data_IF_896902759890
#
_entry.id   IF_896902759890
#
_cell.length_a   1.000
_cell.length_b   1.000
_cell.length_c   1.000
_cell.angle_alpha   90.00
_cell.angle_beta   90.00
_cell.angle_gamma   90.00
#
_symmetry.space_group_name_H-M   'P 1'
#
loop_
_entity.id
_entity.type
_entity.pdbx_description
1 polymer ?
#
# COMPACT_ATOMS: atom_id res chain seq x y z
N UNK A 1 19.89 19.22 -10.33
CA UNK A 1 18.78 19.33 -9.98
C UNK A 1 18.39 18.13 -9.17
N UNK A 2 18.76 18.54 -7.74
CA UNK A 2 17.91 17.75 -6.44
C UNK A 2 16.71 17.53 -6.75
N UNK A 3 15.83 16.74 -7.36
CA UNK A 3 14.48 16.32 -7.23
C UNK A 3 14.22 15.97 -5.81
N UNK A 4 13.09 16.85 -5.00
CA UNK A 4 13.05 16.92 -3.26
C UNK A 4 11.66 15.53 -3.34
N UNK A 5 11.88 14.30 -2.93
CA UNK A 5 10.77 13.61 -2.63
C UNK A 5 9.40 14.16 -1.69
N UNK A 6 8.87 14.57 -2.15
CA UNK A 6 7.65 15.32 -0.97
C UNK A 6 6.36 13.54 -0.65
N UNK A 7 5.84 14.36 0.41
CA UNK A 7 4.81 13.59 1.04
C UNK A 7 3.46 14.41 0.75
N UNK A 8 2.55 13.99 0.42
CA UNK A 8 1.03 14.17 0.31
C UNK A 8 -0.31 13.43 0.49
N UNK A 9 -0.66 13.91 1.91
CA UNK A 9 -1.94 13.26 1.87
C UNK A 9 -3.18 14.12 1.10
N UNK A 10 -4.30 13.50 0.45
CA UNK A 10 -5.10 13.55 -0.55
C UNK A 10 -6.75 12.92 -0.33
N UNK A 11 -7.35 13.26 -0.77
CA UNK A 11 -8.57 12.69 -0.60
C UNK A 11 -8.95 12.67 -2.65
N UNK A 12 -9.57 11.38 -2.87
CA UNK A 12 -10.12 11.12 -4.39
C UNK A 12 -11.35 12.15 -4.58
N UNK A 13 -11.00 12.60 -5.92
CA UNK A 13 -12.37 13.15 -5.93
C UNK A 13 -12.81 12.88 -7.80
N UNK A 14 -11.70 11.83 -8.36
CA UNK A 14 -12.22 11.40 -9.60
C UNK A 14 -10.81 10.60 -9.68
N UNK A 15 -11.81 9.53 -10.84
CA UNK A 15 -10.63 8.48 -11.96
C UNK A 15 -10.96 8.62 -13.57
N UNK A 16 -9.98 9.71 -13.41
CA UNK A 16 -10.40 10.45 -14.85
C UNK A 16 -10.23 9.06 -16.37
N UNK A 17 -8.79 8.42 -15.72
CA UNK A 17 -8.74 6.96 -16.69
C UNK A 17 -7.67 6.04 -15.96
N UNK A 18 -8.54 4.78 -16.59
CA UNK A 18 -8.62 3.54 -15.94
C UNK A 18 -7.97 2.30 -17.11
N UNK A 19 -7.39 1.60 -17.04
CA UNK A 19 -6.97 0.32 -18.31
C UNK A 19 -6.80 -1.02 -17.65
N UNK A 20 -6.39 -1.81 -17.91
CA UNK A 20 -6.10 -2.93 -17.05
C UNK A 20 -4.64 -3.31 -16.56
N UNK A 21 -4.20 -2.26 -16.78
CA UNK A 21 -2.53 -1.98 -16.37
C UNK A 21 -2.29 -0.63 -15.22
N UNK A 22 -3.00 0.45 -15.70
CA UNK A 22 -2.85 1.55 -15.49
C UNK A 22 -3.86 2.76 -15.03
N UNK A 23 -3.77 3.41 -14.25
CA UNK A 23 -4.73 4.02 -13.84
C UNK A 23 -4.31 5.74 -13.02
N UNK A 24 -5.07 6.66 -13.80
CA UNK A 24 -4.40 7.87 -13.38
C UNK A 24 -5.80 8.51 -12.13
N UNK A 25 -6.02 8.78 -11.57
CA UNK A 25 -6.69 9.20 -10.07
C UNK A 25 -6.45 10.99 -9.47
N UNK A 26 -7.38 11.27 -9.26
CA UNK A 26 -7.11 13.22 -8.58
C UNK A 26 -7.94 13.18 -7.93
N UNK A 27 -7.16 14.02 -6.75
CA UNK A 27 -7.90 14.36 -5.70
C UNK A 27 -7.52 15.98 -5.10
N UNK A 28 -8.21 16.48 -3.79
CA UNK A 28 -7.88 17.75 -3.71
C UNK A 28 -7.06 17.03 -2.01
N UNK A 29 -5.67 17.77 -1.49
CA UNK A 29 -5.09 17.78 -0.33
C UNK A 29 -5.87 17.74 0.50
N UNK A 30 -5.25 17.28 2.16
CA UNK A 30 -6.20 17.14 3.18
C UNK A 30 -5.72 18.49 4.03
N UNK A 31 -4.62 18.92 3.63
CA UNK A 31 -3.82 20.09 4.55
C UNK A 31 -4.98 21.17 4.89
N UNK A 32 -5.17 21.62 6.05
CA UNK A 32 -6.06 22.13 6.31
C UNK A 32 -5.96 23.68 5.87
N UNK A 33 -4.94 24.35 5.21
CA UNK A 33 -4.59 25.36 4.52
C UNK A 33 -4.77 25.13 2.76
N UNK A 34 -5.40 24.44 2.49
CA UNK A 34 -5.64 24.25 0.88
C UNK A 34 -6.82 24.67 0.44
N UNK A 35 -8.15 24.96 1.70
CA UNK A 35 -9.35 25.68 1.63
C UNK A 35 -9.36 27.33 1.84
N UNK A 36 -8.22 28.09 2.02
CA UNK A 36 -8.23 29.03 2.63
C UNK A 36 -8.38 29.88 0.43
N UNK A 37 -9.25 30.79 0.55
CA UNK A 37 -10.00 30.92 -1.30
C UNK A 37 -8.16 31.84 -1.48
N UNK A 38 -6.95 32.41 -0.92
CA UNK A 38 -5.96 33.13 -1.07
C UNK A 38 -4.63 32.55 -1.09
N UNK A 39 -4.31 31.47 -0.85
CA UNK A 39 -3.17 30.72 -1.08
C UNK A 39 -4.00 29.03 -2.35
N UNK A 40 -2.88 29.45 -2.88
CA UNK A 40 -2.80 28.32 -4.12
C UNK A 40 -3.48 27.29 -3.73
N UNK A 41 -4.92 26.91 -4.33
CA UNK A 41 -5.82 25.94 -4.60
C UNK A 41 -4.73 25.25 -5.38
N UNK A 42 -4.61 23.37 -5.12
CA UNK A 42 -3.84 23.02 -5.97
C UNK A 42 -4.81 21.36 -5.91
N UNK A 43 -4.54 20.84 -7.17
CA UNK A 43 -5.38 19.47 -7.09
C UNK A 43 -3.83 18.23 -7.19
N UNK A 44 -4.18 17.17 -6.57
CA UNK A 44 -2.89 16.16 -6.70
C UNK A 44 -3.72 14.99 -7.99
N UNK A 45 -2.85 14.79 -8.72
CA UNK A 45 -2.76 13.75 -9.65
C UNK A 45 -1.66 12.81 -10.08
N UNK A 46 -1.99 11.34 -9.44
CA UNK A 46 -1.48 10.12 -9.26
C UNK A 46 -1.19 9.13 -10.59
N UNK A 47 -0.47 8.92 -11.39
CA UNK A 47 0.07 8.44 -12.26
C UNK A 47 0.76 7.36 -12.17
N UNK A 48 0.07 5.46 -12.75
CA UNK A 48 0.56 4.77 -11.71
C UNK A 48 0.06 3.27 -12.10
N UNK A 49 0.84 2.23 -12.11
CA UNK A 49 0.08 1.02 -12.59
C UNK A 49 -0.36 0.41 -11.01
N UNK A 50 -1.84 -0.16 -11.97
CA UNK A 50 -2.59 -0.72 -11.03
C UNK A 50 -1.96 -2.04 -10.11
N UNK A 51 -1.17 -2.79 -10.70
CA UNK A 51 -0.01 -3.43 -9.87
C UNK A 51 0.71 -3.07 -8.57
N UNK A 52 0.33 -1.58 -8.22
CA UNK A 52 1.20 -0.62 -7.84
C UNK A 52 0.67 -0.26 -6.22
N UNK A 53 -0.59 -0.42 -6.87
CA UNK A 53 -1.57 -0.06 -5.27
C UNK A 53 -2.18 -0.84 -4.76
N UNK A 54 -2.35 -0.41 -3.57
CA UNK A 54 -2.74 -1.36 -2.57
C UNK A 54 -4.35 -1.52 -2.40
N UNK A 55 -4.97 -0.94 -3.29
CA UNK A 55 -6.78 -1.10 -3.60
C UNK A 55 -6.67 -0.24 -4.81
N UNK A 56 -7.98 -0.50 -5.39
CA UNK A 56 -8.35 0.42 -6.36
C UNK A 56 -9.12 1.79 -6.09
N UNK A 57 -8.38 2.79 -6.94
CA UNK A 57 -8.76 4.06 -6.83
C UNK A 57 -10.23 4.22 -6.58
N UNK A 58 -11.05 4.67 -5.26
CA UNK A 58 -12.43 5.03 -5.56
C UNK A 58 -12.42 6.31 -5.01
N UNK A 59 -13.65 7.04 -5.41
CA UNK A 59 -14.07 8.52 -4.66
C UNK A 59 -14.22 8.60 -3.16
N UNK A 60 -13.64 9.38 -2.57
CA UNK A 60 -14.43 9.61 -1.35
C UNK A 60 -12.72 9.05 -0.18
N UNK A 61 -11.88 8.28 -0.77
CA UNK A 61 -11.21 7.55 -0.60
C UNK A 61 -9.92 8.24 0.12
N UNK A 62 -8.97 8.17 1.26
CA UNK A 62 -7.90 9.29 1.31
C UNK A 62 -6.72 8.12 0.72
N UNK A 63 -5.58 8.82 0.21
CA UNK A 63 -4.40 8.04 -0.22
C UNK A 63 -3.03 9.09 0.38
N UNK A 64 -2.17 8.59 0.83
CA UNK A 64 -0.94 9.43 0.75
C UNK A 64 0.17 8.66 0.09
N UNK A 65 0.74 9.57 -0.43
CA UNK A 65 1.93 9.69 -1.64
C UNK A 65 3.18 10.39 -1.61
N UNK A 66 4.55 9.32 -1.90
CA UNK A 66 5.76 10.03 -1.53
C UNK A 66 5.74 9.75 -2.55
N UNK A 67 7.05 11.01 -3.45
CA UNK A 67 7.68 10.50 -4.59
C UNK A 67 7.66 11.56 -5.40
N UNK A 68 8.64 11.97 -6.71
CA UNK A 68 9.18 12.91 -7.64
C UNK A 68 7.57 14.02 -7.62
N UNK A 69 7.74 14.92 -7.58
CA UNK A 69 6.27 15.84 -7.84
C UNK A 69 6.77 16.55 -9.10
N UNK A 70 5.73 16.62 -10.03
CA UNK A 70 5.67 17.51 -11.08
C UNK A 70 4.75 18.42 -10.75
N UNK A 71 5.31 19.88 -10.67
CA UNK A 71 3.82 21.28 -10.73
C UNK A 71 3.42 21.09 -12.14
N UNK A 72 2.07 21.62 -12.99
CA UNK A 72 2.09 22.31 -13.81
C UNK A 72 0.94 22.99 -13.22
N UNK A 73 0.52 23.84 -14.30
CA UNK A 73 -0.99 25.17 -14.07
C UNK A 73 -1.82 24.78 -14.94
N UNK A 74 -3.08 24.85 -14.86
CA UNK A 74 -4.24 24.64 -15.48
C UNK A 74 -5.08 25.45 -15.06
N UNK A 75 -6.01 26.25 -16.45
CA UNK A 75 -6.92 27.19 -16.23
C UNK A 75 -8.26 26.21 -15.96
N UNK A 76 -9.22 26.51 -15.09
CA UNK A 76 -10.16 25.63 -14.98
C UNK A 76 -11.28 26.85 -14.47
N UNK A 77 -12.19 27.14 -15.97
CA UNK A 77 -12.95 28.30 -15.40
C UNK A 77 -12.81 29.49 -15.14
N UNK A 78 -11.43 29.93 -15.72
CA UNK A 78 -10.85 31.02 -15.71
C UNK A 78 -10.09 31.42 -13.88
N UNK A 79 -9.99 30.06 -13.64
CA UNK A 79 -8.98 30.22 -12.04
C UNK A 79 -8.18 29.25 -12.60
N UNK A 80 -6.89 29.51 -11.99
CA UNK A 80 -5.27 28.81 -12.30
C UNK A 80 -5.59 28.06 -11.19
N UNK A 81 -5.08 26.88 -10.87
CA UNK A 81 -5.33 25.70 -10.42
C UNK A 81 -3.91 24.91 -10.50
N UNK A 82 -3.14 25.11 -9.77
CA UNK A 82 -1.88 23.97 -9.50
C UNK A 82 -2.27 22.88 -9.30
N UNK A 83 -1.43 21.78 -10.19
CA UNK A 83 -2.07 19.97 -10.32
C UNK A 83 -0.23 19.38 -9.97
N UNK A 84 -0.21 19.00 -8.58
CA UNK A 84 0.84 18.15 -8.35
C UNK A 84 0.86 16.56 -8.60
N UNK A 85 1.65 16.40 -9.69
CA UNK A 85 1.50 15.46 -10.66
C UNK A 85 2.72 14.35 -10.12
N UNK A 86 2.21 13.41 -9.73
CA UNK A 86 3.39 12.38 -8.98
C UNK A 86 3.17 10.98 -10.34
N UNK A 87 4.35 10.96 -11.11
CA UNK A 87 4.48 9.41 -11.71
C UNK A 87 4.86 8.82 -11.12
N UNK A 88 4.75 7.03 -11.19
CA UNK A 88 5.44 6.13 -10.63
C UNK A 88 5.69 6.76 -8.67
N UNK A 89 5.06 6.77 -7.97
CA UNK A 89 5.49 7.25 -6.83
C UNK A 89 5.88 6.16 -6.31
N UNK A 90 6.85 6.96 -5.19
CA UNK A 90 7.68 5.85 -4.68
C UNK A 90 7.30 5.18 -3.52
N UNK A 91 6.08 5.48 -2.66
CA UNK A 91 5.27 5.36 -1.84
C UNK A 91 3.80 5.72 -2.46
N UNK A 92 2.96 4.42 -2.04
CA UNK A 92 1.51 4.62 -1.73
C UNK A 92 0.69 4.14 -0.54
N UNK A 93 0.12 4.64 -0.12
CA UNK A 93 -0.90 4.21 0.87
C UNK A 93 -2.22 4.74 0.81
N UNK A 94 -2.85 3.53 1.01
CA UNK A 94 -4.86 3.75 1.18
C UNK A 94 -5.16 4.02 2.43
N UNK A 95 -5.53 5.70 3.13
CA UNK A 95 -5.67 4.93 4.18
C UNK A 95 -7.65 5.15 4.22
N UNK A 96 -8.15 4.20 4.60
CA UNK A 96 -9.61 4.14 5.08
C UNK A 96 -10.02 5.63 6.07
N UNK A 97 -11.33 6.36 5.58
CA UNK A 97 -11.31 7.12 6.73
C UNK A 97 -11.72 6.66 7.91
N UNK A 98 -11.52 7.31 9.38
CA UNK A 98 -11.94 6.54 10.43
C UNK A 98 -12.44 6.85 11.47
N UNK A 99 -13.27 8.40 10.58
CA UNK A 99 -14.18 9.04 11.52
C UNK A 99 -15.79 10.31 10.55
N UNK A 100 -16.56 10.19 11.17
CA UNK A 100 -17.61 11.08 11.13
C UNK A 100 -17.97 11.09 9.50
N UNK A 101 -18.09 12.83 8.78
CA UNK A 101 -18.92 12.77 7.95
C UNK A 101 -17.76 12.07 6.60
N UNK A 102 -16.37 11.77 7.36
CA UNK A 102 -15.31 11.23 5.89
C UNK A 102 -15.72 9.63 5.58
N UNK A 103 -16.18 8.87 6.92
CA UNK A 103 -16.67 7.25 6.89
C UNK A 103 -17.67 7.29 6.06
N UNK A 104 -19.03 8.48 6.34
CA UNK A 104 -20.16 8.52 6.02
C UNK A 104 -20.14 8.31 4.14
N UNK A 105 -19.05 9.41 4.11
CA UNK A 105 -18.94 9.85 2.32
C UNK A 105 -18.53 8.85 1.67
N UNK A 106 -17.61 7.78 2.46
CA UNK A 106 -16.91 6.73 1.48
C UNK A 106 -17.55 5.99 1.59
N UNK A 107 -18.28 4.98 2.81
CA UNK A 107 -19.61 4.20 2.49
C UNK A 107 -20.14 4.74 1.55
N UNK A 108 -20.45 6.01 1.30
CA UNK A 108 -22.14 5.90 0.35
C UNK A 108 -21.06 6.18 -1.08
N UNK A 109 -20.23 6.36 -1.30
CA UNK A 109 -19.40 6.29 -2.47
C UNK A 109 -18.92 5.53 -2.97
N UNK A 110 -18.45 4.71 -1.99
CA UNK A 110 -18.15 3.02 -2.48
C UNK A 110 -18.82 2.58 -3.59
N UNK A 111 -18.02 2.42 -4.68
CA UNK A 111 -19.45 1.69 -5.62
C UNK A 111 -19.68 -0.22 -5.79
N UNK A 112 -19.16 -0.84 -4.75
CA UNK A 112 -19.64 -2.15 -4.33
C UNK A 112 -19.91 -2.43 -3.03
N UNK A 113 -20.61 -1.15 -2.65
CA UNK A 113 -21.50 -1.14 -0.71
C UNK A 113 -22.83 -0.77 -1.70
N UNK A 114 -23.58 -1.69 -2.69
CA UNK A 114 -24.92 -1.51 -2.99
C UNK A 114 -25.38 -1.35 -2.54
N UNK A 115 -26.97 -0.39 -2.81
CA UNK A 115 -27.96 -0.55 -0.99
C UNK A 115 -27.31 0.30 -0.12
N UNK A 116 -26.37 0.85 -0.10
CA UNK A 116 -25.92 2.01 1.37
C UNK A 116 -25.50 3.18 0.74
N UNK A 117 -26.70 3.87 0.53
CA UNK A 117 -26.58 5.42 0.08
C UNK A 117 -26.17 6.09 1.42
N UNK A 118 -26.38 7.36 1.69
CA UNK A 118 -25.89 7.90 2.75
C UNK A 118 -26.46 8.19 3.57
N UNK A 119 -27.93 8.06 3.67
CA UNK A 119 -28.66 7.54 5.29
C UNK A 119 -28.79 6.81 5.77
N UNK A 120 -28.18 5.38 5.33
CA UNK A 120 -28.01 3.75 5.76
C UNK A 120 -26.16 4.20 6.17
N UNK A 121 -25.11 4.98 5.25
CA UNK A 121 -23.74 5.02 6.04
C UNK A 121 -24.03 6.08 7.20
N UNK A 122 -24.80 7.41 7.25
CA UNK A 122 -25.22 7.86 8.74
C UNK A 122 -25.56 7.00 9.61
N UNK A 123 -26.51 6.55 9.70
CA UNK A 123 -27.00 5.34 10.31
C UNK A 123 -25.93 4.55 10.72
N UNK A 124 -25.07 3.45 9.97
CA UNK A 124 -24.21 2.85 10.54
C UNK A 124 -22.69 3.36 11.19
N UNK A 125 -22.81 4.97 11.11
CA UNK A 125 -21.76 5.66 11.44
C UNK A 125 -21.86 5.50 12.76
N UNK A 126 -23.27 6.36 13.23
CA UNK A 126 -23.70 7.02 14.29
C UNK A 126 -24.19 5.68 15.76
N UNK A 127 -24.11 4.29 14.68
CA UNK A 127 -24.39 2.97 15.35
C UNK A 127 -22.90 2.37 16.09
N UNK A 128 -22.15 2.44 14.53
CA UNK A 128 -20.64 1.39 15.18
C UNK A 128 -19.34 2.25 14.89
N UNK A 129 -19.91 3.13 14.52
CA UNK A 129 -18.75 4.73 15.00
C UNK A 129 -17.32 3.96 14.36
N UNK A 130 -16.29 3.77 15.17
CA UNK A 130 -14.78 3.10 15.07
C UNK A 130 -15.00 1.63 15.02
N UNK A 131 -15.46 1.26 15.27
CA UNK A 131 -15.68 -0.53 15.16
C UNK A 131 -16.07 -0.66 13.41
N UNK A 132 -16.92 0.13 12.92
CA UNK A 132 -16.94 -0.28 11.59
C UNK A 132 -16.36 -1.22 10.56
N UNK A 133 -14.98 -0.14 10.40
CA UNK A 133 -13.93 -1.16 9.82
C UNK A 133 -13.61 -2.81 10.15
N UNK A 134 -13.89 -2.99 11.63
CA UNK A 134 -13.33 -4.14 11.92
C UNK A 134 -14.48 -5.28 11.95
N UNK A 135 -16.30 -4.33 11.74
CA UNK A 135 -17.24 -4.91 11.53
C UNK A 135 -17.27 -5.61 10.01
N UNK A 136 -16.94 -4.46 9.22
CA UNK A 136 -17.05 -5.12 7.67
C UNK A 136 -16.35 -5.95 7.47
N UNK A 137 -14.50 -6.21 8.01
CA UNK A 137 -13.90 -7.03 7.75
C UNK A 137 -14.27 -8.52 7.80
N UNK A 138 -14.18 -8.40 8.99
CA UNK A 138 -15.27 -9.83 9.75
C UNK A 138 -16.85 -10.72 9.41
N UNK A 139 -17.10 -11.22 8.02
CA UNK A 139 -17.95 -11.87 7.95
C UNK A 139 -18.46 -12.89 9.24
N UNK A 140 -18.82 -12.59 10.03
CA UNK A 140 -19.49 -13.42 11.07
C UNK A 140 -20.46 -13.25 11.90
N UNK A 141 -21.59 -13.80 12.29
CA UNK A 141 -22.28 -13.90 12.72
C UNK A 141 -22.69 -12.88 13.55
N UNK A 142 -21.92 -12.50 14.78
CA UNK A 142 -21.97 -11.39 15.51
C UNK A 142 -21.78 -9.83 14.59
N UNK A 143 -21.01 -9.94 13.48
CA UNK A 143 -20.88 -8.67 12.79
C UNK A 143 -22.60 -8.65 11.60
N UNK A 144 -22.41 -9.88 11.63
CA UNK A 144 -24.12 -9.68 10.32
C UNK A 144 -25.07 -9.39 11.38
N UNK A 145 -25.10 -9.54 12.92
CA UNK A 145 -26.07 -9.32 13.82
C UNK A 145 -26.52 -8.07 13.71
N UNK A 146 -25.36 -7.23 13.91
CA UNK A 146 -25.30 -5.56 14.03
C UNK A 146 -25.37 -5.59 12.75
N UNK A 147 -25.37 -5.72 11.70
CA UNK A 147 -25.26 -4.68 10.11
C UNK A 147 -26.63 -5.08 9.98
N UNK A 148 -27.99 -6.07 10.64
CA UNK A 148 -28.82 -6.45 9.72
C UNK A 148 -30.03 -5.25 10.85
N UNK A 149 -29.52 -4.40 11.61
CA UNK A 149 -30.09 -3.41 12.96
C UNK A 149 -30.59 -2.28 11.25
N UNK A 150 -29.59 -1.83 10.47
CA UNK A 150 -29.59 -0.73 9.70
C UNK A 150 -29.60 -1.26 7.75
N UNK A 151 -29.67 -2.40 8.11
CA UNK A 151 -29.11 -2.98 6.39
C UNK A 151 -29.71 -4.19 6.11
N UNK A 152 -30.07 -4.24 5.38
CA UNK A 152 -30.88 -5.25 4.37
C UNK A 152 -29.96 -6.47 3.86
N UNK A 153 -30.10 -8.12 3.79
CA UNK A 153 -29.13 -9.39 3.81
C UNK A 153 -28.77 -9.30 1.92
N UNK A 154 -29.07 -8.26 1.17
CA UNK A 154 -28.50 -8.12 -0.28
C UNK A 154 -27.67 -6.97 0.17
N UNK A 155 -27.31 -5.78 1.17
CA UNK A 155 -26.40 -5.00 1.08
C UNK A 155 -25.13 -5.41 2.43
N UNK A 156 -25.73 -5.95 3.15
CA UNK A 156 -24.67 -6.89 4.12
C UNK A 156 -23.53 -7.36 3.22
N UNK A 157 -24.54 -8.55 2.09
CA UNK A 157 -23.40 -9.11 1.23
C UNK A 157 -22.60 -8.27 0.61
N UNK A 158 -23.25 -6.88 -0.12
CA UNK A 158 -22.10 -6.30 -0.65
C UNK A 158 -21.44 -5.72 -0.30
N UNK A 159 -21.85 -5.67 0.96
CA UNK A 159 -20.62 -4.43 2.07
C UNK A 159 -19.53 -6.08 2.03
N UNK A 160 -19.47 -6.60 2.73
CA UNK A 160 -18.92 -8.21 2.89
C UNK A 160 -17.37 -8.19 1.48
N UNK A 161 -18.71 -8.17 0.63
CA UNK A 161 -17.86 -8.34 -0.86
C UNK A 161 -17.01 -7.58 -1.36
N UNK A 162 -17.34 -6.11 -1.29
CA UNK A 162 -16.71 -4.95 -1.69
C UNK A 162 -15.53 -4.67 -0.66
N UNK A 163 -15.69 -4.76 1.08
CA UNK A 163 -14.58 -4.60 1.29
C UNK A 163 -13.40 -5.53 1.66
N UNK A 164 -13.84 -6.96 0.81
CA UNK A 164 -12.64 -7.96 0.45
C UNK A 164 -11.36 -7.08 0.27
N UNK A 165 -11.67 -6.34 -0.82
CA UNK A 165 -10.18 -5.51 -1.30
C UNK A 165 -9.69 -4.53 -0.48
N UNK A 166 -9.58 -4.11 0.84
CA UNK A 166 -9.75 -3.82 1.73
C UNK A 166 -8.68 -4.25 2.91
N UNK A 167 -8.85 -6.21 2.71
CA UNK A 167 -8.79 -6.83 3.92
C UNK A 167 -6.92 -6.90 3.68
N UNK A 168 -6.25 -6.61 2.93
CA UNK A 168 -4.49 -6.92 3.19
C UNK A 168 -4.32 -5.25 3.26
N UNK A 169 -5.14 -4.25 3.59
CA UNK A 169 -4.48 -2.64 3.32
C UNK A 169 -3.71 -2.54 4.50
N UNK A 170 -4.09 -3.11 5.65
CA UNK A 170 -3.10 -2.90 6.59
C UNK A 170 -1.47 -3.23 6.60
N UNK A 171 -1.28 -4.43 5.58
CA UNK A 171 -0.36 -5.18 5.27
C UNK A 171 0.42 -4.52 4.22
N UNK A 172 -0.66 -4.29 3.47
CA UNK A 172 -0.23 -3.08 2.26
C UNK A 172 0.83 -1.93 2.79
N UNK A 173 -0.24 -1.23 3.75
CA UNK A 173 0.69 0.02 4.29
C UNK A 173 1.95 -0.15 5.55
N UNK A 174 1.80 -1.12 5.90
CA UNK A 174 3.03 -1.73 6.79
C UNK A 174 3.73 -1.85 5.86
N UNK A 175 4.01 -2.82 5.11
CA UNK A 175 5.14 -2.94 4.04
C UNK A 175 5.74 -1.61 3.61
N UNK A 176 4.78 -0.80 2.55
CA UNK A 176 4.73 0.62 2.32
C UNK A 176 5.58 1.33 2.96
N UNK A 177 5.40 1.66 4.12
CA UNK A 177 5.84 2.59 5.34
C UNK A 177 7.31 2.11 5.53
N UNK A 178 7.85 0.96 6.06
CA UNK A 178 8.75 0.28 5.73
C UNK A 178 9.89 -0.16 4.36
N UNK A 179 9.63 1.19 3.37
CA UNK A 179 10.08 1.14 1.61
C UNK A 179 10.22 -0.24 1.26
N UNK A 180 9.26 -1.36 1.37
CA UNK A 180 9.46 -2.27 0.17
C UNK A 180 8.66 -2.71 -0.86
N UNK A 181 9.16 -2.54 -1.40
CA UNK A 181 8.56 -2.11 -2.83
C UNK A 181 7.45 -2.92 -3.57
N UNK A 182 6.59 -2.01 -4.08
CA UNK A 182 5.14 -2.39 -4.43
C UNK A 182 4.93 -3.23 -5.24
N UNK A 183 5.50 -3.73 -6.07
CA UNK A 183 5.70 -4.80 -6.71
C UNK A 183 6.41 -6.37 -5.92
N UNK A 184 6.72 -6.02 -4.78
CA UNK A 184 7.27 -7.19 -3.99
C UNK A 184 6.21 -7.24 -3.27
N UNK A 185 5.41 -6.29 -2.90
CA UNK A 185 4.49 -6.36 -1.63
C UNK A 185 2.86 -7.29 -2.53
N UNK A 186 2.71 -6.99 -3.93
CA UNK A 186 1.92 -7.85 -4.31
C UNK A 186 1.82 -8.75 -4.40
N UNK A 187 3.36 -9.41 -5.09
CA UNK A 187 3.57 -11.30 -5.21
C UNK A 187 3.75 -11.31 -3.76
N UNK A 188 3.77 -10.58 -2.84
CA UNK A 188 3.77 -11.93 -1.56
C UNK A 188 2.52 -11.75 -0.95
N UNK A 189 2.02 -10.55 -1.44
CA UNK A 189 -0.07 -10.89 -0.87
C UNK A 189 -0.66 -11.84 -1.49
N UNK A 190 -0.02 -12.30 -2.50
CA UNK A 190 -1.08 -12.88 -4.07
C UNK A 190 -0.45 -14.33 -3.17
N UNK A 191 0.88 -14.73 -2.99
CA UNK A 191 1.48 -16.09 -2.18
C UNK A 191 0.57 -16.11 -1.40
N UNK A 192 0.70 -15.48 0.01
CA UNK A 192 0.39 -15.35 1.49
C UNK A 192 -0.86 -14.98 2.07
N UNK A 193 -1.36 -14.15 1.14
CA UNK A 193 -2.67 -13.23 1.69
C UNK A 193 -2.30 -12.69 3.07
N UNK A 194 -3.55 -13.11 3.56
CA UNK A 194 -3.54 -12.57 5.22
C UNK A 194 -2.36 -12.93 6.16
N UNK A 195 -1.68 -13.99 5.95
CA UNK A 195 -0.29 -14.35 6.79
C UNK A 195 0.58 -13.87 6.21
N UNK A 196 0.76 -13.12 5.44
CA UNK A 196 1.62 -12.36 4.65
C UNK A 196 2.91 -11.62 5.68
N UNK A 197 2.72 -10.73 6.69
CA UNK A 197 3.36 -10.27 7.87
C UNK A 197 3.99 -11.18 8.71
N UNK A 198 2.78 -12.16 9.09
CA UNK A 198 3.37 -13.34 9.83
C UNK A 198 4.28 -14.37 9.01
N UNK A 199 4.68 -14.33 7.90
CA UNK A 199 5.52 -14.87 7.32
C UNK A 199 6.61 -14.38 7.13
N UNK A 200 6.74 -13.17 6.70
CA UNK A 200 7.71 -12.02 7.13
C UNK A 200 8.76 -12.13 8.49
N UNK A 201 7.87 -12.06 9.36
CA UNK A 201 8.33 -12.28 10.86
C UNK A 201 8.94 -13.46 11.28
N UNK A 202 8.85 -14.63 10.58
CA UNK A 202 9.38 -15.78 10.71
C UNK A 202 10.55 -16.04 9.71
N UNK A 203 10.28 -15.17 9.04
CA UNK A 203 12.03 -15.32 7.89
C UNK A 203 11.69 -13.90 6.68
N UNK A 204 12.43 -12.97 7.28
CA UNK A 204 12.10 -11.71 6.16
C UNK A 204 13.10 -11.66 5.21
N UNK A 205 13.93 -13.01 4.95
CA UNK A 205 14.65 -13.44 3.74
C UNK A 205 13.43 -13.54 2.33
N UNK A 206 12.46 -13.89 2.74
CA UNK A 206 11.44 -14.39 1.78
C UNK A 206 10.92 -13.15 0.72
N UNK A 207 11.89 -11.92 0.75
CA UNK A 207 11.78 -10.92 -0.19
C UNK A 207 12.47 -11.34 -0.66
N UNK A 208 13.11 -11.40 -1.07
CA UNK A 208 14.50 -12.37 -2.15
C UNK A 208 13.59 -12.83 -2.96
N UNK A 209 12.88 -14.09 -2.91
CA UNK A 209 12.03 -14.53 -3.67
C UNK A 209 10.93 -14.33 -4.35
N UNK A 210 10.56 -12.89 -3.90
CA UNK A 210 9.78 -11.97 -4.58
C UNK A 210 10.78 -10.53 -5.29
N UNK A 211 11.62 -10.64 -4.97
CA UNK A 211 12.26 -9.73 -6.55
C UNK A 211 13.38 -8.92 -5.43
N UNK A 212 13.29 -8.58 -4.11
CA UNK A 212 14.38 -7.69 -3.52
C UNK A 212 15.44 -8.05 -3.05
N UNK A 213 16.86 -7.18 -3.35
CA UNK A 213 18.43 -7.90 -3.77
C UNK A 213 18.83 -8.44 -1.63
N UNK A 214 19.79 -9.23 -1.92
CA UNK A 214 19.66 -9.26 -0.65
C UNK A 214 20.51 -8.39 0.85
N UNK A 215 20.90 -7.15 0.29
CA UNK A 215 21.29 -6.26 0.59
C UNK A 215 20.34 -5.52 1.18
N UNK A 216 19.16 -4.63 0.56
CA UNK A 216 18.19 -4.36 0.76
C UNK A 216 17.10 -5.51 1.99
N UNK A 217 17.31 -6.61 1.99
CA UNK A 217 16.76 -7.52 2.37
C UNK A 217 16.89 -7.65 3.84
N UNK A 218 18.30 -7.72 3.91
CA UNK A 218 19.54 -8.12 5.34
C UNK A 218 19.09 -6.70 6.32
N UNK A 219 19.37 -5.36 5.45
CA UNK A 219 18.95 -4.15 5.96
C UNK A 219 17.35 -4.24 6.79
N UNK A 220 16.72 -4.37 5.98
CA UNK A 220 15.46 -4.57 6.70
C UNK A 220 15.19 -5.68 7.81
N UNK A 221 15.72 -6.80 7.50
CA UNK A 221 15.76 -8.41 7.93
C UNK A 221 16.16 -7.73 9.70
N UNK A 222 17.56 -6.88 9.75
CA UNK A 222 18.16 -6.31 11.17
C UNK A 222 17.53 -5.41 12.19
N UNK A 223 16.76 -4.52 11.27
CA UNK A 223 16.45 -3.25 11.73
C UNK A 223 14.80 -3.41 12.13
N UNK A 224 14.50 -3.93 11.52
CA UNK A 224 13.07 -4.52 11.78
C UNK A 224 12.65 -5.50 12.74
N UNK A 225 13.12 -6.71 12.22
CA UNK A 225 12.74 -8.17 12.41
C UNK A 225 14.31 -8.52 13.53
N UNK A 226 15.10 -7.46 14.27
CA UNK A 226 16.09 -8.02 14.89
C UNK A 226 16.67 -9.54 14.95
N UNK A 227 16.79 -9.58 13.48
CA UNK A 227 17.77 -10.86 13.26
C UNK A 227 19.02 -10.83 12.72
N UNK A 228 19.39 -11.99 14.27
CA UNK A 228 20.88 -11.92 14.26
C UNK A 228 21.77 -12.32 13.31
N UNK A 229 23.23 -11.78 13.25
CA UNK A 229 24.37 -11.94 12.32
C UNK A 229 24.17 -13.73 12.05
N UNK A 230 24.58 -14.20 13.23
CA UNK A 230 24.26 -15.85 12.61
C UNK A 230 23.30 -17.00 12.51
N UNK A 231 21.75 -16.16 12.35
CA UNK A 231 20.52 -16.13 11.82
C UNK A 231 20.56 -17.37 10.71
N UNK A 232 19.93 -18.88 11.01
CA UNK A 232 20.07 -19.33 9.45
C UNK A 232 19.61 -19.64 8.12
N UNK A 233 18.19 -18.51 8.53
CA UNK A 233 17.50 -17.59 7.27
C UNK A 233 18.67 -16.88 6.58
N UNK A 234 19.51 -16.15 7.32
CA UNK A 234 20.28 -14.75 6.83
C UNK A 234 21.34 -15.68 6.12
N UNK A 235 22.24 -16.85 6.91
CA UNK A 235 22.86 -17.32 6.27
C UNK A 235 22.39 -18.07 4.84
N UNK A 236 21.49 -19.17 5.02
CA UNK A 236 21.09 -19.66 3.57
C UNK A 236 20.98 -18.31 2.57
N UNK A 237 20.35 -17.66 2.57
CA UNK A 237 19.93 -16.50 1.77
C UNK A 237 21.03 -16.04 1.06
N UNK A 238 21.89 -15.66 2.04
CA UNK A 238 23.80 -15.07 1.62
C UNK A 238 23.88 -16.07 0.97
N UNK A 239 23.95 -17.04 0.82
CA UNK A 239 24.48 -18.57 0.01
C UNK A 239 23.82 -18.58 -1.37
N UNK A 240 22.74 -18.76 -1.04
CA UNK A 240 21.49 -18.40 -2.25
C UNK A 240 22.14 -17.66 -3.73
N UNK A 241 21.93 -16.26 -2.74
CA UNK A 241 22.23 -15.04 -3.45
C UNK A 241 23.77 -15.25 -3.64
N UNK A 242 24.49 -15.55 -3.63
CA UNK A 242 26.24 -15.50 -3.78
C UNK A 242 26.05 -16.89 -4.99
N UNK A 243 25.21 -17.85 -4.91
CA UNK A 243 25.11 -18.73 -5.87
C UNK A 243 24.27 -18.48 -7.53
N UNK A 244 22.95 -17.60 -7.11
CA UNK A 244 22.27 -17.04 -8.30
C UNK A 244 23.14 -15.93 -9.10
N UNK A 245 23.97 -14.85 -7.89
CA UNK A 245 24.51 -14.02 -8.79
C UNK A 245 25.80 -14.93 -9.48
N UNK A 246 26.56 -15.91 -8.92
CA UNK A 246 27.60 -16.76 -10.14
C UNK A 246 26.85 -17.08 -11.24
N UNK A 247 25.54 -17.54 -11.15
CA UNK A 247 24.83 -18.07 -12.19
C UNK A 247 24.77 -16.85 -13.47
N UNK A 248 24.06 -15.99 -12.70
CA UNK A 248 23.91 -14.63 -13.46
C UNK A 248 25.18 -14.43 -14.83
N UNK A 249 26.18 -14.38 -13.61
CA UNK A 249 27.69 -14.24 -14.86
C UNK A 249 28.11 -15.51 -15.38
N UNK A 250 27.62 -16.64 -15.84
CA UNK A 250 27.20 -17.78 -16.89
C UNK A 250 28.19 -19.07 -16.37
N UNK A 251 28.64 -18.86 -15.07
CA UNK A 251 29.11 -20.14 -13.93
C UNK A 251 27.94 -21.04 -14.01
N UNK A 252 28.39 -22.42 -14.19
CA UNK A 252 27.60 -23.41 -14.02
C UNK A 252 28.04 -24.09 -12.94
N UNK A 253 28.98 -23.83 -12.20
CA UNK A 253 29.43 -24.03 -10.56
C UNK A 253 30.56 -23.02 -9.98
N UNK A 254 30.31 -22.92 -8.66
CA UNK A 254 31.08 -22.22 -7.87
C UNK A 254 32.19 -22.27 -6.88
N UNK A 255 33.35 -22.91 -7.31
CA UNK A 255 34.26 -23.61 -6.17
C UNK A 255 34.21 -23.07 -4.66
N UNK A 256 34.04 -24.21 -4.10
CA UNK A 256 34.11 -23.61 -2.40
C UNK A 256 34.62 -22.55 -2.25
N UNK A 257 35.86 -22.62 -1.93
CA UNK A 257 37.25 -21.27 -1.88
C UNK A 257 35.86 -19.74 -2.38
N UNK A 258 35.79 -20.18 -3.58
CA UNK A 258 35.04 -18.48 -4.10
C UNK A 258 34.04 -18.14 -3.50
N UNK A 259 33.26 -19.05 -3.03
CA UNK A 259 31.77 -19.03 -2.48
C UNK A 259 31.89 -18.36 -0.87
N UNK A 260 32.99 -19.11 0.10
CA UNK A 260 34.03 -17.93 1.12
C UNK A 260 33.94 -16.92 1.12
N UNK A 261 34.88 -16.92 0.06
CA UNK A 261 35.52 -15.58 -0.06
C UNK A 261 34.17 -14.41 -0.40
N UNK A 262 33.03 -14.41 -1.33
CA UNK A 262 32.02 -13.70 -1.47
C UNK A 262 31.16 -13.76 -0.56
N UNK A 263 30.83 -14.92 0.45
CA UNK A 263 30.02 -14.80 1.11
C UNK A 263 30.77 -13.92 2.76
N UNK A 264 31.84 -14.03 2.71
CA UNK A 264 33.02 -13.18 3.91
C UNK A 264 32.40 -11.67 3.32
N UNK A 265 32.66 -11.70 2.54
CA UNK A 265 32.45 -10.20 1.17
C UNK A 265 31.37 -9.71 1.46
N UNK A 266 30.64 -10.68 1.56
CA UNK A 266 28.86 -10.48 2.00
C UNK A 266 28.26 -9.77 3.26
N UNK A 267 28.96 -11.03 3.61
CA UNK A 267 27.98 -10.91 5.45
C UNK A 267 29.22 -10.35 6.86
N UNK A 268 30.43 -9.89 6.51
CA UNK A 268 31.57 -9.84 7.23
C UNK A 268 32.68 -11.28 8.01
N UNK A 269 33.53 -10.58 8.00
CA UNK A 269 34.46 -11.53 8.33
C UNK A 269 33.85 -12.77 9.72
N UNK A 270 33.19 -11.74 10.84
CA UNK A 270 32.65 -11.97 11.92
C UNK A 270 31.81 -13.39 12.13
N UNK A 271 31.18 -13.37 10.70
CA UNK A 271 29.79 -14.24 10.89
C UNK A 271 30.13 -15.28 10.09
N UNK A 272 31.22 -15.79 10.06
CA UNK A 272 31.40 -16.65 9.02
C UNK A 272 32.56 -17.71 10.02
#
# INVERSE_FOLDING_TARGET
MNQIVQSEKFRVTSVPFRSTDFVIFTGVPLAKRSYRINSGKYSVSVRTKLESLPAEPAVGQHWIIEGKRKVSQHDINGFKIDQHTYDAPTSIECCLPETGEQLIQFIANEPDFKGIGESKARALWDALGKDFHDIANKDNGDSRKRLREHLTEDSINSLFKGYDKYKNLRDFNWMSKHKIPASVQQRLIKYHGEKSLKQLRRNPYLLMTFGMSFKATDDLAQTLFECLPNNENRLSAALEWVLVEDIKRGNTYTPQKNVRRHLIKLLGDTTL
#
